data_IF_806843698607
#
_entry.id   IF_806843698607
#
_cell.length_a   1.000
_cell.length_b   1.000
_cell.length_c   1.000
_cell.angle_alpha   90.00
_cell.angle_beta   90.00
_cell.angle_gamma   90.00
#
_symmetry.space_group_name_H-M   'P 1'
#
loop_
_entity.id
_entity.type
_entity.pdbx_description
1 polymer ?
#
# COMPACT_ATOMS: atom_id res chain seq x y z
N UNK A 1 -10.55 -9.45 -26.15
CA UNK A 1 -10.80 -8.02 -25.12
C UNK A 1 -9.58 -8.20 -24.41
N UNK A 2 -8.85 -6.73 -24.07
CA UNK A 2 -7.63 -6.98 -23.17
C UNK A 2 -8.09 -7.42 -21.83
N UNK A 3 -7.53 -8.21 -21.08
CA UNK A 3 -7.91 -8.41 -19.79
C UNK A 3 -7.33 -7.34 -18.86
N UNK A 4 -7.92 -6.78 -18.76
CA UNK A 4 -7.60 -5.77 -17.40
C UNK A 4 -6.56 -6.35 -15.66
N UNK A 5 -6.34 -5.58 -15.37
CA UNK A 5 -5.61 -6.02 -13.78
C UNK A 5 -6.95 -6.26 -12.85
N UNK A 6 -7.18 -5.21 -13.27
CA UNK A 6 -8.54 -4.98 -12.78
C UNK A 6 -9.63 -6.27 -12.19
N UNK A 7 -9.88 -6.30 -13.73
CA UNK A 7 -10.93 -7.73 -13.94
C UNK A 7 -10.20 -9.16 -13.43
N UNK A 8 -9.15 -8.92 -13.76
CA UNK A 8 -8.08 -10.33 -12.73
C UNK A 8 -8.01 -10.22 -11.97
N UNK A 9 -8.00 -9.36 -10.55
CA UNK A 9 -7.79 -9.62 -9.08
C UNK A 9 -9.07 -9.58 -8.76
N UNK A 10 -10.03 -9.43 -9.48
CA UNK A 10 -11.66 -9.39 -8.70
C UNK A 10 -12.58 -9.99 -9.41
N UNK A 11 -11.66 -11.43 -10.48
CA UNK A 11 -12.81 -12.67 -10.95
C UNK A 11 -12.62 -13.69 -9.71
N UNK A 12 -14.01 -13.49 -8.95
CA UNK A 12 -14.69 -14.34 -8.09
C UNK A 12 -15.33 -15.27 -8.76
N UNK A 13 -14.81 -15.56 -9.93
CA UNK A 13 -15.79 -17.25 -10.61
C UNK A 13 -15.36 -18.26 -9.61
N UNK A 14 -15.80 -19.66 -9.84
CA UNK A 14 -15.49 -20.54 -9.33
C UNK A 14 -14.41 -21.30 -9.59
N UNK A 15 -14.19 -20.65 -10.85
CA UNK A 15 -13.15 -21.37 -11.60
C UNK A 15 -11.56 -20.35 -11.44
N UNK A 16 -11.74 -18.98 -10.68
CA UNK A 16 -9.99 -18.65 -10.98
C UNK A 16 -10.25 -18.54 -9.31
N UNK A 17 -11.10 -18.74 -8.05
CA UNK A 17 -10.90 -19.51 -6.66
C UNK A 17 -10.28 -20.83 -6.74
N UNK A 18 -10.68 -21.68 -7.36
CA UNK A 18 -10.00 -23.22 -7.76
C UNK A 18 -8.86 -22.68 -7.66
N UNK A 19 -8.60 -22.04 -9.09
CA UNK A 19 -7.02 -21.91 -9.45
C UNK A 19 -6.23 -21.18 -8.36
N UNK A 20 -6.74 -20.04 -7.47
CA UNK A 20 -6.10 -19.68 -6.33
C UNK A 20 -5.87 -20.66 -5.30
N UNK A 21 -6.94 -21.64 -5.26
CA UNK A 21 -6.45 -22.44 -4.04
C UNK A 21 -5.39 -23.38 -4.08
N UNK A 22 -5.67 -24.06 -5.57
CA UNK A 22 -4.32 -24.59 -5.99
C UNK A 22 -2.95 -24.15 -5.93
N UNK A 23 -3.51 -23.32 -6.45
CA UNK A 23 -1.40 -22.28 -6.27
C UNK A 23 -1.02 -21.80 -4.58
N UNK A 24 -2.34 -21.60 -3.92
CA UNK A 24 -1.56 -21.71 -2.60
C UNK A 24 -1.15 -23.31 -1.91
N UNK A 25 -2.03 -23.87 -1.90
CA UNK A 25 -1.43 -25.31 -2.24
C UNK A 25 -0.25 -25.57 -2.39
N UNK A 26 -0.16 -25.28 -3.50
CA UNK A 26 1.20 -25.67 -3.97
C UNK A 26 2.87 -24.72 -3.74
N UNK A 27 2.18 -23.69 -2.77
CA UNK A 27 3.05 -22.79 -2.12
C UNK A 27 2.95 -23.20 -0.64
N UNK A 28 2.09 -23.45 -0.39
CA UNK A 28 2.09 -24.01 0.94
C UNK A 28 3.53 -24.81 2.22
N UNK A 29 4.60 -25.74 1.09
CA UNK A 29 5.56 -26.41 1.37
C UNK A 29 6.57 -25.14 2.01
N UNK A 30 6.27 -23.68 1.09
CA UNK A 30 7.88 -22.70 1.47
C UNK A 30 6.84 -21.27 2.26
N UNK A 31 6.22 -21.81 2.66
CA UNK A 31 5.07 -20.44 3.49
C UNK A 31 5.75 -21.01 4.96
N UNK A 32 6.48 -19.85 5.48
CA UNK A 32 7.06 -19.92 6.80
C UNK A 32 5.77 -19.36 7.84
N UNK A 33 4.60 -18.59 7.56
CA UNK A 33 3.48 -18.24 7.90
C UNK A 33 2.53 -17.82 7.31
N UNK A 34 1.22 -17.45 7.91
CA UNK A 34 0.60 -17.19 7.17
C UNK A 34 0.14 -15.17 8.42
N UNK A 35 0.53 -14.63 8.19
CA UNK A 35 0.44 -13.64 9.08
C UNK A 35 0.36 -12.21 8.39
N UNK A 36 -0.14 -11.28 8.93
CA UNK A 36 -1.10 -9.55 8.60
C UNK A 36 -0.46 -8.72 9.07
N UNK A 37 0.08 -8.60 10.45
CA UNK A 37 0.51 -7.78 10.93
C UNK A 37 2.48 -8.19 11.66
N UNK A 38 2.30 -9.32 12.02
CA UNK A 38 4.26 -9.55 12.32
C UNK A 38 4.90 -10.08 11.15
N UNK A 39 4.24 -10.38 10.28
CA UNK A 39 5.48 -11.18 9.02
C UNK A 39 7.07 -9.95 8.89
N UNK A 40 6.61 -8.55 9.22
CA UNK A 40 7.95 -7.35 8.84
C UNK A 40 8.46 -7.96 9.88
N UNK A 41 8.41 -8.27 11.21
CA UNK A 41 9.57 -8.77 12.08
C UNK A 41 9.96 -10.02 11.95
N UNK A 42 9.76 -10.97 11.04
CA UNK A 42 10.07 -12.29 10.45
C UNK A 42 11.62 -11.71 9.29
N UNK A 43 11.21 -10.62 8.80
CA UNK A 43 12.25 -10.30 8.00
C UNK A 43 13.57 -9.43 8.65
N UNK A 44 13.00 -8.50 9.66
CA UNK A 44 14.34 -7.88 10.15
C UNK A 44 15.03 -8.88 11.27
N UNK A 45 14.30 -10.37 11.42
CA UNK A 45 14.96 -10.96 12.07
C UNK A 45 15.79 -12.05 11.18
N UNK A 46 15.28 -11.98 10.09
CA UNK A 46 16.36 -12.94 9.19
C UNK A 46 15.50 -14.32 9.23
N UNK A 47 14.17 -14.41 9.39
CA UNK A 47 13.36 -15.63 9.51
C UNK A 47 12.46 -15.83 8.54
N UNK A 48 12.57 -15.07 7.26
CA UNK A 48 11.99 -15.17 5.80
C UNK A 48 12.71 -14.14 4.93
N UNK A 49 12.99 -15.16 3.79
CA UNK A 49 13.48 -14.09 2.67
C UNK A 49 12.55 -13.43 2.04
N UNK A 50 11.66 -14.01 2.24
CA UNK A 50 10.16 -12.90 0.81
C UNK A 50 8.95 -12.69 2.19
N UNK A 51 8.28 -11.31 2.02
CA UNK A 51 7.51 -11.11 2.75
C UNK A 51 6.10 -10.07 1.56
N UNK A 52 5.20 -11.29 1.69
CA UNK A 52 4.00 -10.28 0.97
C UNK A 52 2.95 -9.30 1.98
N UNK A 53 3.80 -8.04 1.61
CA UNK A 53 2.98 -6.70 3.37
C UNK A 53 2.80 -5.32 2.40
N UNK A 54 2.16 -4.67 3.00
CA UNK A 54 1.38 -3.76 3.32
C UNK A 54 3.21 -2.54 2.86
N UNK A 55 2.65 -1.29 1.61
CA UNK A 55 3.76 -0.61 1.63
C UNK A 55 4.36 -0.35 2.87
N UNK A 56 3.55 0.81 3.65
CA UNK A 56 4.10 0.93 5.35
C UNK A 56 4.33 0.26 6.33
N UNK A 57 4.41 -1.02 6.15
CA UNK A 57 4.86 -2.02 6.74
C UNK A 57 6.35 -2.44 6.15
N UNK A 58 6.39 -2.51 4.95
CA UNK A 58 7.78 -2.25 4.15
C UNK A 58 8.67 -1.34 4.50
N UNK A 59 8.17 -0.49 4.66
CA UNK A 59 9.21 0.95 5.15
C UNK A 59 9.58 0.35 6.65
N UNK A 60 8.50 0.37 7.43
CA UNK A 60 9.09 0.24 8.37
C UNK A 60 9.65 -0.69 8.78
N UNK A 61 9.85 -2.15 8.18
CA UNK A 61 10.85 -2.55 8.00
C UNK A 61 12.11 -2.91 7.41
N UNK A 62 12.23 -1.95 6.05
CA UNK A 62 13.23 -1.79 5.57
C UNK A 62 14.34 -0.81 6.58
N UNK A 63 13.74 0.40 7.80
CA UNK A 63 14.30 1.02 8.53
C UNK A 63 14.77 0.09 9.52
N UNK A 64 13.90 -0.45 10.37
CA UNK A 64 14.46 -1.49 11.44
C UNK A 64 15.43 -2.35 10.88
N UNK A 65 16.00 -2.95 9.75
CA UNK A 65 16.37 -4.15 9.22
C UNK A 65 17.54 -3.37 8.88
N UNK A 66 17.89 -2.37 8.43
CA UNK A 66 18.81 -1.21 8.33
C UNK A 66 19.75 -0.84 9.64
N UNK A 67 18.97 -1.04 10.79
CA UNK A 67 19.76 -0.25 12.10
C UNK A 67 20.08 -1.41 12.55
N UNK A 68 20.52 -2.77 11.90
CA UNK A 68 20.76 -3.97 12.52
C UNK A 68 21.68 -4.42 11.54
N UNK A 69 21.75 -4.34 10.51
CA UNK A 69 22.83 -4.43 9.29
C UNK A 69 22.12 -5.56 8.25
N UNK A 70 20.64 -5.43 8.04
CA UNK A 70 19.75 -6.22 7.19
C UNK A 70 19.26 -5.20 5.99
N UNK A 71 20.12 -5.77 4.69
CA UNK A 71 19.30 -5.14 3.93
C UNK A 71 18.45 -5.53 3.46
N UNK A 72 17.12 -5.22 3.16
CA UNK A 72 15.61 -5.13 2.74
C UNK A 72 15.58 -4.11 1.92
N UNK A 73 14.68 -4.88 0.64
CA UNK A 73 13.81 -4.03 -0.68
C UNK A 73 12.51 -4.29 -0.45
N UNK A 74 12.11 -3.43 -1.48
CA UNK A 74 10.02 -3.50 -2.02
C UNK A 74 10.20 -3.34 -3.39
N UNK A 75 9.43 -3.93 -3.14
CA UNK A 75 9.11 -3.77 -4.99
C UNK A 75 7.51 -4.04 -5.37
N UNK A 76 6.59 -3.43 -5.94
CA UNK A 76 5.68 -4.14 -7.21
C UNK A 76 5.76 -4.99 -7.74
N UNK A 77 5.05 -6.48 -7.83
CA UNK A 77 5.74 -6.97 -8.78
C UNK A 77 5.06 -6.37 -10.57
N UNK A 78 5.69 -6.96 -11.78
CA UNK A 78 5.24 -6.81 -12.52
C UNK A 78 3.77 -6.99 -13.49
N UNK A 79 3.05 -7.65 -12.54
CA UNK A 79 2.01 -8.69 -13.16
C UNK A 79 0.96 -7.72 -12.58
N UNK A 80 1.23 -6.85 -11.25
CA UNK A 80 0.11 -6.01 -10.70
C UNK A 80 0.18 -5.96 -8.95
N UNK A 81 -0.42 -5.29 -8.38
CA UNK A 81 -0.82 -5.43 -6.98
C UNK A 81 -1.95 -4.68 -7.05
N UNK A 82 -2.33 -4.77 -5.47
CA UNK A 82 -3.60 -4.59 -4.70
C UNK A 82 -3.04 -2.85 -4.76
N UNK A 83 -4.34 -1.60 -4.85
CA UNK A 83 -4.09 -0.68 -4.40
C UNK A 83 -5.35 -0.04 -3.79
N UNK A 84 -5.56 0.27 -2.45
CA UNK A 84 -6.28 1.05 -1.53
C UNK A 84 -6.39 2.02 -1.22
N UNK A 85 -7.41 3.01 -0.22
CA UNK A 85 -7.39 3.97 0.28
C UNK A 85 -8.06 3.65 1.02
N UNK A 86 -7.68 4.17 2.76
CA UNK A 86 -8.22 4.22 4.21
C UNK A 86 -8.83 5.46 4.06
N UNK A 87 -10.22 5.56 4.91
CA UNK A 87 -11.05 7.05 4.97
C UNK A 87 -11.33 7.20 6.20
N UNK A 88 -11.25 8.34 7.10
CA UNK A 88 -12.14 8.51 7.86
C UNK A 88 -13.56 8.87 7.74
N UNK A 89 -14.48 8.30 8.64
CA UNK A 89 -15.80 8.31 8.37
C UNK A 89 -16.47 8.88 9.37
N UNK A 90 -17.95 9.53 9.85
CA UNK A 90 -18.26 9.87 10.50
C UNK A 90 -19.81 9.22 10.26
N UNK A 91 -20.13 8.25 11.32
CA UNK A 91 -21.14 7.72 11.34
C UNK A 91 -22.10 8.32 11.13
N UNK A 92 -23.76 7.83 10.29
CA UNK A 92 -24.86 8.38 10.65
C UNK A 92 -25.88 9.30 11.80
N UNK A 93 -25.83 8.75 12.81
CA UNK A 93 -25.94 8.55 14.01
C UNK A 93 -24.68 9.32 15.20
N UNK A 94 -23.34 9.73 14.78
CA UNK A 94 -22.66 10.12 15.59
C UNK A 94 -23.04 11.67 16.71
N UNK A 95 -23.12 11.31 17.54
CA UNK A 95 -23.46 12.55 18.75
C UNK A 95 -23.02 14.06 18.55
N UNK A 96 -21.45 13.78 17.98
CA UNK A 96 -20.29 15.08 17.82
C UNK A 96 -20.00 14.82 16.83
N UNK A 97 -21.02 14.94 15.61
CA UNK A 97 -20.08 15.40 14.05
C UNK A 97 -19.13 16.42 14.33
N UNK A 98 -19.34 17.82 14.46
CA UNK A 98 -18.66 18.93 14.37
C UNK A 98 -17.52 18.85 14.80
N UNK A 99 -17.15 17.64 15.78
CA UNK A 99 -16.09 18.02 16.57
C UNK A 99 -15.14 17.04 16.18
N UNK A 100 -15.76 15.80 15.20
CA UNK A 100 -15.24 14.72 14.54
C UNK A 100 -14.38 15.55 13.11
N UNK A 101 -15.75 16.66 12.65
CA UNK A 101 -15.30 17.52 11.38
C UNK A 101 -13.83 18.05 11.37
N UNK A 102 -13.90 18.64 12.78
CA UNK A 102 -12.62 19.08 13.39
C UNK A 102 -11.48 18.70 13.50
N UNK A 103 -11.41 17.39 13.66
CA UNK A 103 -10.73 15.93 13.78
C UNK A 103 -9.87 15.75 12.75
N UNK A 104 -10.64 15.55 11.98
CA UNK A 104 -10.31 15.55 10.61
C UNK A 104 -9.93 16.33 9.58
N UNK A 105 -10.59 17.47 10.01
CA UNK A 105 -10.03 18.99 8.89
C UNK A 105 -8.02 19.12 9.76
N UNK A 106 -7.69 18.88 11.26
CA UNK A 106 -7.19 18.85 11.43
C UNK A 106 -5.82 17.97 11.01
N UNK A 107 -6.08 16.90 10.89
CA UNK A 107 -5.53 16.03 10.11
C UNK A 107 -5.03 15.97 8.66
N UNK A 108 -5.52 16.86 8.02
CA UNK A 108 -5.60 17.03 6.70
C UNK A 108 -4.52 18.33 7.02
N UNK A 109 -3.78 19.07 7.55
CA UNK A 109 -2.85 20.08 7.77
C UNK A 109 -1.28 19.52 7.54
N UNK A 110 -1.20 20.05 6.36
CA UNK A 110 0.24 19.41 5.60
C UNK A 110 1.43 18.68 6.89
N UNK A 111 1.19 20.12 7.98
CA UNK A 111 2.70 19.91 9.08
C UNK A 111 1.97 18.64 9.77
N UNK A 112 0.63 18.30 9.50
CA UNK A 112 0.40 17.01 10.89
C UNK A 112 0.47 15.62 9.87
N UNK A 113 -0.43 15.98 8.45
CA UNK A 113 -0.01 14.92 7.68
C UNK A 113 1.09 14.04 7.38
N UNK A 114 2.13 15.30 7.55
CA UNK A 114 3.68 14.89 7.67
C UNK A 114 3.87 13.76 8.77
N UNK A 115 4.38 14.58 9.82
CA UNK A 115 4.13 13.81 11.33
C UNK A 115 3.23 12.59 11.26
N UNK A 116 2.23 12.37 10.57
CA UNK A 116 1.75 10.98 10.51
C UNK A 116 1.96 9.81 10.03
N UNK A 117 2.56 10.53 8.43
CA UNK A 117 3.40 9.52 7.50
C UNK A 117 4.66 9.27 8.03
N UNK A 118 5.19 9.99 9.06
CA UNK A 118 6.63 9.68 9.48
C UNK A 118 6.43 8.77 10.80
N UNK A 119 5.45 8.52 11.44
CA UNK A 119 4.94 7.77 12.08
C UNK A 119 4.72 6.45 12.10
N UNK A 120 3.76 6.08 10.63
CA UNK A 120 3.25 5.06 10.25
C UNK A 120 3.78 4.42 9.28
N UNK A 121 4.58 5.47 8.56
CA UNK A 121 5.29 4.60 6.96
C UNK A 121 4.29 4.81 6.05
N UNK A 122 2.81 5.45 6.36
CA UNK A 122 1.83 5.21 4.96
C UNK A 122 1.80 6.32 4.67
N UNK A 123 1.44 6.89 3.33
CA UNK A 123 0.92 8.39 2.47
C UNK A 123 -0.48 8.80 3.21
N UNK A 124 -0.38 10.21 3.40
CA UNK A 124 -1.31 10.42 3.31
C UNK A 124 -2.12 11.06 2.31
N UNK A 125 -3.14 11.01 2.15
CA UNK A 125 -3.94 11.52 0.58
C UNK A 125 -3.86 13.15 0.17
N UNK A 126 -3.52 13.89 1.32
CA UNK A 126 -2.90 15.35 1.54
C UNK A 126 -2.25 16.10 0.60
N UNK A 127 -2.12 16.01 -0.42
CA UNK A 127 -1.25 16.46 -1.95
C UNK A 127 -1.11 18.01 -2.23
N UNK A 128 -0.32 18.56 -0.78
CA UNK A 128 0.17 20.11 -1.26
C UNK A 128 1.67 20.33 -1.32
N UNK A 129 1.80 21.21 -1.82
CA UNK A 129 3.48 22.07 -2.31
C UNK A 129 4.14 21.57 -0.97
N UNK A 130 3.84 21.82 0.18
CA UNK A 130 4.48 21.52 1.17
C UNK A 130 5.03 20.01 1.43
N UNK A 131 3.95 19.40 1.34
CA UNK A 131 4.04 17.87 1.51
C UNK A 131 5.14 17.44 0.22
N UNK A 132 4.68 17.81 -0.38
CA UNK A 132 6.05 17.50 -2.03
C UNK A 132 7.23 17.96 -1.89
N UNK A 133 7.65 19.39 -1.14
CA UNK A 133 8.94 19.77 -0.88
C UNK A 133 9.16 19.12 0.22
N UNK A 134 8.86 18.62 0.85
CA UNK A 134 9.15 17.77 2.21
C UNK A 134 9.33 16.80 2.36
N UNK A 135 8.66 15.93 1.33
CA UNK A 135 9.29 14.60 0.69
C UNK A 135 10.27 14.33 -0.12
N UNK A 136 10.50 15.28 -1.21
CA UNK A 136 11.30 15.40 -2.42
C UNK A 136 12.88 14.93 -1.58
N UNK A 137 13.79 14.25 -1.76
CA UNK A 137 15.30 13.60 -1.14
C UNK A 137 16.07 13.55 -3.27
N UNK A 138 16.82 14.80 -2.87
CA UNK A 138 17.34 15.18 -4.25
C UNK A 138 18.60 14.23 -4.27
N UNK A 139 19.17 13.00 -2.86
CA UNK A 139 20.22 12.00 -3.13
C UNK A 139 19.79 11.04 -3.47
N UNK A 140 18.64 10.84 -4.39
CA UNK A 140 17.84 9.56 -4.78
C UNK A 140 18.34 9.99 -6.27
N UNK A 141 18.60 8.30 -6.68
CA UNK A 141 18.90 8.68 -8.54
C UNK A 141 17.73 8.23 -9.25
N UNK A 142 16.76 8.02 -8.34
CA UNK A 142 15.38 7.53 -8.82
C UNK A 142 14.46 9.47 -9.26
N UNK A 143 13.72 8.97 -10.15
CA UNK A 143 13.05 10.34 -10.68
C UNK A 143 11.65 9.29 -11.03
N UNK A 144 10.65 9.54 -10.25
CA UNK A 144 9.00 8.92 -10.46
C UNK A 144 8.08 10.31 -11.02
N UNK A 145 7.19 9.71 -12.14
CA UNK A 145 5.77 10.72 -12.55
C UNK A 145 4.94 10.39 -11.22
N UNK A 146 4.55 11.70 -10.26
CA UNK A 146 3.71 11.62 -9.44
C UNK A 146 2.76 12.58 -9.61
N UNK A 147 2.77 13.59 -10.78
CA UNK A 147 1.31 13.69 -11.71
C UNK A 147 -0.09 13.35 -11.46
N UNK A 148 0.32 11.80 -11.27
CA UNK A 148 -1.06 11.20 -10.83
C UNK A 148 -1.94 12.19 -8.99
N UNK A 149 -0.64 12.05 -7.91
CA UNK A 149 -0.85 12.34 -7.03
C UNK A 149 -0.72 14.15 -6.80
N UNK A 150 0.55 14.68 -6.99
CA UNK A 150 0.30 16.06 -7.15
C UNK A 150 -0.71 16.94 -7.90
N UNK A 151 -0.82 16.27 -8.94
CA UNK A 151 -2.01 16.86 -10.26
C UNK A 151 -0.92 18.03 -10.92
N UNK A 152 -1.11 19.34 -11.21
CA UNK A 152 -0.89 20.33 -11.84
C UNK A 152 0.40 20.92 -11.14
N UNK A 153 0.86 20.40 -10.09
CA UNK A 153 2.06 21.27 -9.36
C UNK A 153 2.89 20.57 -10.32
N UNK A 154 4.16 22.13 -10.62
CA UNK A 154 5.25 21.99 -11.29
C UNK A 154 6.13 21.25 -10.94
N UNK A 155 7.12 20.50 -11.58
CA UNK A 155 7.63 19.31 -11.48
C UNK A 155 7.02 17.64 -10.96
N UNK A 156 6.05 17.48 -10.95
CA UNK A 156 5.33 16.59 -9.98
C UNK A 156 5.11 15.05 -11.13
N UNK A 157 5.83 15.53 -12.56
CA UNK A 157 6.15 14.49 -13.73
C UNK A 157 7.55 13.73 -13.39
N UNK A 158 8.25 14.32 -12.48
CA UNK A 158 9.82 13.95 -12.04
C UNK A 158 10.31 14.24 -10.89
N UNK A 159 10.03 13.62 -9.87
CA UNK A 159 10.04 13.90 -8.71
C UNK A 159 11.48 12.90 -7.84
N UNK A 160 12.11 13.07 -7.68
CA UNK A 160 13.27 12.40 -6.31
C UNK A 160 12.64 12.33 -5.37
N UNK A 161 11.85 11.07 -4.53
CA UNK A 161 10.76 10.61 -3.69
C UNK A 161 11.27 9.17 -3.20
N UNK A 162 11.03 8.59 -2.19
CA UNK A 162 10.82 7.41 -1.75
C UNK A 162 9.81 6.61 -2.79
N UNK A 163 10.60 5.64 -3.83
CA UNK A 163 9.41 4.91 -4.59
C UNK A 163 8.55 3.71 -3.44
N UNK A 164 8.54 3.91 -2.40
CA UNK A 164 7.87 2.69 -1.72
C UNK A 164 6.92 3.08 -0.68
N UNK A 165 6.63 4.91 -0.39
CA UNK A 165 5.84 5.65 -0.31
C UNK A 165 5.12 5.78 -1.54
N UNK A 166 5.75 6.31 -2.44
CA UNK A 166 5.32 6.95 -4.00
C UNK A 166 5.48 6.22 -5.34
N UNK A 167 5.18 5.45 -5.34
CA UNK A 167 5.12 4.84 -6.33
C UNK A 167 4.86 5.35 -8.02
N UNK A 168 5.78 5.05 -8.76
CA UNK A 168 5.36 5.83 -9.98
C UNK A 168 4.30 5.44 -11.01
N UNK A 169 3.96 6.42 -12.10
CA UNK A 169 2.39 6.55 -12.34
C UNK A 169 2.10 4.65 -13.14
N UNK A 170 3.67 4.41 -13.29
CA UNK A 170 3.33 3.39 -14.01
C UNK A 170 3.09 2.05 -13.56
N UNK A 171 3.64 2.17 -11.82
CA UNK A 171 3.38 1.07 -11.13
C UNK A 171 2.07 0.94 -10.79
N UNK A 172 1.56 2.11 -10.37
CA UNK A 172 0.00 2.70 -9.92
C UNK A 172 -1.32 1.97 -11.39
N UNK A 173 -0.46 2.07 -12.68
CA UNK A 173 -1.55 1.65 -13.55
C UNK A 173 -1.53 0.11 -13.76
N UNK A 174 -0.35 -0.17 -13.09
CA UNK A 174 -0.91 -2.09 -13.19
C UNK A 174 -0.89 -2.32 -11.76
N UNK A 175 -1.80 -1.61 -10.71
CA UNK A 175 -2.35 -1.83 -9.92
C UNK A 175 -4.19 -1.97 -9.64
N UNK A 176 -5.10 -2.54 -8.73
CA UNK A 176 -6.43 -2.28 -8.55
C UNK A 176 -6.85 -2.44 -7.56
N UNK A 177 -8.02 -1.40 -7.49
CA UNK A 177 -8.66 -2.23 -6.13
C UNK A 177 -9.23 -3.17 -6.00
N UNK A 178 -9.20 -3.97 -4.84
CA UNK A 178 -10.02 -5.13 -4.19
C UNK A 178 -11.20 -4.92 -4.28
N UNK A 179 -12.15 -5.26 -4.90
CA UNK A 179 -14.08 -5.32 -4.82
C UNK A 179 -14.67 -6.29 -3.27
N UNK A 180 -15.42 -6.20 -2.96
CA UNK A 180 -16.64 -6.96 -2.15
C UNK A 180 -16.72 -8.12 -2.93
N UNK A 181 -16.57 -9.27 -2.40
CA UNK A 181 -16.55 -10.30 -3.10
C UNK A 181 -18.13 -10.49 -3.00
N UNK A 182 -19.23 -10.25 -2.41
CA UNK A 182 -20.48 -10.35 -2.35
C UNK A 182 -20.93 -11.50 -2.36
N UNK A 183 -21.88 -12.04 -2.89
CA UNK A 183 -22.29 -13.87 -3.15
C UNK A 183 -21.38 -14.95 -2.61
N UNK A 184 -19.95 -14.62 -2.85
CA UNK A 184 -19.10 -15.33 -3.10
C UNK A 184 -17.89 -15.30 -1.62
N UNK A 185 -18.56 -14.71 -0.96
CA UNK A 185 -17.70 -14.01 0.26
C UNK A 185 -17.38 -15.96 1.01
N UNK A 186 -18.34 -16.78 0.94
CA UNK A 186 -18.23 -18.09 2.18
C UNK A 186 -17.24 -18.63 1.50
N UNK A 187 -17.60 -18.66 -0.25
CA UNK A 187 -16.47 -19.89 -1.08
C UNK A 187 -15.28 -19.26 -1.08
N UNK A 188 -14.91 -17.55 -1.11
CA UNK A 188 -13.40 -17.49 -0.54
C UNK A 188 -12.80 -17.44 0.54
N UNK A 189 -13.50 -17.24 1.97
CA UNK A 189 -13.26 -17.70 3.26
C UNK A 189 -13.09 -19.28 3.47
N UNK A 190 -13.46 -20.14 2.52
CA UNK A 190 -12.97 -21.51 2.50
C UNK A 190 -12.04 -21.92 2.64
N UNK A 191 -11.08 -21.19 1.27
CA UNK A 191 -10.09 -21.10 1.33
C UNK A 191 -8.55 -21.24 1.79
N UNK A 192 -9.25 -20.62 3.23
CA UNK A 192 -7.93 -20.16 4.47
C UNK A 192 -8.41 -21.31 5.43
#
# INVERSE_FOLDING_TARGET
STVTVERLMNDNSPQAIALAEQRLKEMKPNIAGWEADFGKEMMTKNKAWINFTWSGDAVWAIEEADAVGVELDYTVPCEGSNIWYDGWVIPRYARNVKAASYFINYLCQPSVALRNMDAIGYVSAVATPEIMEAKTDTTLDVHSDLSYFFGPLPGADSLQIDPVQYPDRRVVERCAMIRDFGDRTELVLSLI
#
